data_IF_693200349944
#
_entry.id   IF_693200349944
#
_cell.length_a   1.000
_cell.length_b   1.000
_cell.length_c   1.000
_cell.angle_alpha   90.00
_cell.angle_beta   90.00
_cell.angle_gamma   90.00
#
_symmetry.space_group_name_H-M   'P 1'
#
loop_
_entity.id
_entity.type
_entity.pdbx_description
1 polymer ?
#
# COMPACT_ATOMS: atom_id res chain seq x y z
N UNK A 1 20.27 -70.64 43.68
CA UNK A 1 20.34 -68.78 43.23
C UNK A 1 21.00 -68.40 42.32
N UNK A 2 20.65 -68.88 41.04
CA UNK A 2 21.50 -68.62 39.69
C UNK A 2 20.64 -68.50 38.40
N UNK A 3 19.15 -68.55 38.51
CA UNK A 3 18.35 -68.16 36.92
C UNK A 3 18.10 -66.61 37.15
N UNK A 4 18.34 -65.92 37.98
CA UNK A 4 17.91 -64.47 37.80
C UNK A 4 18.60 -63.66 36.70
N UNK A 5 19.92 -63.65 36.91
CA UNK A 5 20.92 -63.31 36.14
C UNK A 5 21.37 -63.21 35.13
N UNK A 6 20.85 -64.35 34.22
CA UNK A 6 20.86 -65.10 32.88
C UNK A 6 20.00 -64.50 31.97
N UNK A 7 18.47 -63.93 32.85
CA UNK A 7 17.63 -63.99 32.10
C UNK A 7 17.31 -62.79 31.52
N UNK A 8 18.53 -61.71 32.46
CA UNK A 8 18.52 -60.27 32.32
C UNK A 8 19.30 -60.05 30.86
N UNK A 9 20.56 -60.97 30.73
CA UNK A 9 21.17 -60.49 29.48
C UNK A 9 20.61 -60.68 28.57
N UNK A 10 19.35 -61.74 28.07
CA UNK A 10 19.00 -62.31 26.76
C UNK A 10 16.99 -61.29 26.92
N UNK A 11 16.42 -60.60 27.85
CA UNK A 11 15.46 -59.88 28.00
C UNK A 11 15.31 -58.19 28.42
N UNK A 12 16.60 -58.01 29.22
CA UNK A 12 16.71 -56.48 29.47
C UNK A 12 16.50 -55.81 28.78
N UNK A 13 17.12 -55.66 27.49
CA UNK A 13 16.97 -54.89 26.37
C UNK A 13 15.68 -54.84 26.18
N UNK A 14 14.65 -55.73 25.95
CA UNK A 14 13.66 -55.66 25.52
C UNK A 14 12.48 -54.65 26.89
N UNK A 15 13.04 -55.14 27.84
CA UNK A 15 12.48 -54.90 29.15
C UNK A 15 12.36 -52.92 29.16
N UNK A 16 13.91 -52.51 29.31
CA UNK A 16 14.04 -51.17 29.09
C UNK A 16 13.56 -50.48 27.70
N UNK A 17 13.34 -51.08 27.01
CA UNK A 17 12.58 -50.63 25.45
C UNK A 17 11.06 -50.48 25.65
N UNK A 18 10.38 -51.30 25.80
CA UNK A 18 9.44 -51.37 26.36
C UNK A 18 8.64 -50.69 27.51
N UNK A 19 9.86 -50.37 28.56
CA UNK A 19 9.53 -49.43 29.45
C UNK A 19 9.52 -47.80 29.08
N UNK A 20 10.03 -47.60 27.91
CA UNK A 20 10.90 -46.09 27.43
C UNK A 20 9.35 -45.97 26.87
N UNK A 21 8.85 -46.96 26.02
CA UNK A 21 7.92 -47.09 24.99
C UNK A 21 6.55 -46.26 25.61
N UNK A 22 6.15 -47.23 26.96
CA UNK A 22 5.40 -46.86 27.75
C UNK A 22 5.61 -45.55 28.76
N UNK A 23 6.99 -44.96 28.75
CA UNK A 23 6.92 -43.51 29.25
C UNK A 23 6.63 -42.48 28.31
N UNK A 24 7.01 -42.74 27.14
CA UNK A 24 7.08 -41.88 26.24
C UNK A 24 5.24 -41.93 26.16
N UNK A 25 4.35 -43.13 25.68
CA UNK A 25 3.13 -43.16 25.81
C UNK A 25 2.71 -42.29 26.94
N UNK A 26 3.35 -42.23 28.08
CA UNK A 26 2.35 -41.92 29.19
C UNK A 26 2.30 -40.31 29.31
N UNK A 27 3.74 -39.41 29.00
CA UNK A 27 4.03 -38.67 28.79
C UNK A 27 3.31 -38.05 27.77
N UNK A 28 2.61 -38.72 26.66
CA UNK A 28 1.72 -38.39 25.26
C UNK A 28 0.39 -38.32 25.90
N UNK A 29 -0.32 -38.97 26.72
CA UNK A 29 -1.40 -38.78 27.35
C UNK A 29 -1.61 -37.76 28.23
N UNK A 30 -0.61 -37.27 29.24
CA UNK A 30 -0.87 -36.47 30.49
C UNK A 30 -0.55 -34.93 29.40
N UNK A 31 0.05 -35.17 28.50
CA UNK A 31 0.77 -33.61 28.12
C UNK A 31 -0.19 -33.42 26.90
N UNK A 32 -1.42 -33.49 26.49
CA UNK A 32 -2.20 -33.85 25.22
C UNK A 32 -1.70 -32.98 23.91
N UNK A 33 -0.97 -34.27 23.57
CA UNK A 33 0.45 -33.95 22.56
C UNK A 33 1.28 -32.81 22.03
N UNK A 34 1.31 -32.33 23.48
CA UNK A 34 1.89 -30.52 23.38
C UNK A 34 3.29 -31.21 22.94
N UNK A 35 4.51 -32.12 23.32
CA UNK A 35 5.88 -32.08 22.87
C UNK A 35 5.91 -33.18 21.43
N UNK A 36 4.76 -33.62 20.79
CA UNK A 36 5.07 -33.98 19.42
C UNK A 36 4.73 -32.40 18.33
N UNK A 37 3.97 -31.73 19.12
CA UNK A 37 3.56 -30.16 18.84
C UNK A 37 5.02 -29.32 18.63
N UNK A 38 5.84 -29.52 19.86
CA UNK A 38 7.11 -28.82 19.82
C UNK A 38 8.04 -29.22 18.52
N UNK A 39 8.06 -30.71 18.99
CA UNK A 39 8.87 -31.45 17.60
C UNK A 39 8.88 -31.54 16.38
N UNK A 40 7.73 -31.35 16.72
CA UNK A 40 6.75 -30.83 14.59
C UNK A 40 7.59 -29.44 14.35
N UNK A 41 7.40 -28.49 15.14
CA UNK A 41 7.92 -27.41 14.56
C UNK A 41 9.22 -27.10 14.50
N UNK A 42 10.09 -28.01 15.32
CA UNK A 42 11.56 -27.83 15.93
C UNK A 42 12.13 -28.25 14.51
N UNK A 43 11.52 -29.65 14.41
CA UNK A 43 11.93 -29.72 12.51
C UNK A 43 11.64 -29.43 11.33
N UNK A 44 10.58 -28.42 11.03
CA UNK A 44 10.20 -27.59 9.96
C UNK A 44 10.84 -26.41 9.71
N UNK A 45 11.69 -25.96 11.46
CA UNK A 45 12.23 -24.33 11.66
C UNK A 45 13.14 -24.15 10.25
N UNK A 46 13.95 -25.02 10.02
CA UNK A 46 14.97 -24.75 9.17
C UNK A 46 14.72 -24.74 7.34
N UNK A 47 13.80 -24.61 7.16
CA UNK A 47 13.14 -24.67 5.86
C UNK A 47 12.13 -24.07 5.57
N UNK A 48 12.05 -22.85 6.09
CA UNK A 48 10.74 -22.15 6.15
C UNK A 48 11.75 -20.74 6.17
N UNK A 49 13.13 -20.91 6.76
CA UNK A 49 13.73 -19.52 7.08
C UNK A 49 14.47 -19.27 5.66
N UNK A 50 14.74 -20.38 4.74
CA UNK A 50 15.52 -20.34 3.71
C UNK A 50 14.89 -19.49 2.60
N UNK A 51 13.31 -20.11 2.07
CA UNK A 51 12.83 -19.46 1.05
C UNK A 51 12.17 -17.91 1.67
N UNK A 52 12.30 -17.71 2.92
CA UNK A 52 11.92 -16.53 3.40
C UNK A 52 12.89 -15.41 3.07
N UNK A 53 14.33 -16.15 3.47
CA UNK A 53 15.54 -14.67 3.12
C UNK A 53 15.72 -14.95 1.74
N UNK A 54 15.71 -16.16 0.89
CA UNK A 54 15.84 -16.04 -0.36
C UNK A 54 14.79 -14.89 -1.33
N UNK A 55 13.76 -14.75 -1.21
CA UNK A 55 12.39 -14.23 -1.56
C UNK A 55 12.85 -12.54 -0.88
N UNK A 56 13.31 -12.29 -0.08
CA UNK A 56 13.69 -10.95 0.53
C UNK A 56 14.89 -10.16 -0.12
N UNK A 57 15.76 -11.42 -0.64
CA UNK A 57 17.22 -11.10 -0.92
C UNK A 57 16.52 -10.38 -2.17
N UNK A 58 15.82 -11.11 -3.21
CA UNK A 58 15.43 -11.05 -4.40
C UNK A 58 14.51 -9.68 -5.05
N UNK A 59 13.63 -9.35 -3.31
CA UNK A 59 12.66 -8.05 -3.33
C UNK A 59 13.72 -6.81 -3.59
N UNK A 60 14.76 -6.77 -2.16
CA UNK A 60 15.34 -6.14 -1.85
C UNK A 60 16.51 -5.58 -2.97
N UNK A 61 17.29 -7.05 -4.00
CA UNK A 61 17.98 -6.79 -5.54
C UNK A 61 16.82 -5.74 -5.91
N UNK A 62 15.53 -6.02 -6.31
CA UNK A 62 14.42 -5.42 -7.37
C UNK A 62 14.37 -4.16 -6.70
N UNK A 63 13.86 -3.67 -5.04
CA UNK A 63 14.36 -2.70 -4.89
C UNK A 63 15.49 -1.81 -5.30
N UNK A 64 16.00 -2.16 -5.07
CA UNK A 64 17.61 -1.33 -4.81
C UNK A 64 17.75 -1.44 -6.76
N UNK A 65 16.86 -2.08 -7.61
CA UNK A 65 17.49 -1.88 -8.82
C UNK A 65 16.52 -0.71 -9.80
N UNK A 66 15.30 -1.00 -8.84
CA UNK A 66 14.77 0.38 -9.42
C UNK A 66 14.62 1.77 -8.45
N UNK A 67 15.00 1.85 -7.60
CA UNK A 67 15.90 3.05 -6.86
C UNK A 67 17.20 3.85 -7.63
N UNK A 68 17.76 2.34 -8.39
CA UNK A 68 19.17 2.96 -9.13
C UNK A 68 18.41 3.77 -10.58
N UNK A 69 16.82 2.67 -11.00
CA UNK A 69 17.05 3.37 -12.55
C UNK A 69 15.99 4.95 -11.98
N UNK A 70 15.36 4.65 -11.06
CA UNK A 70 14.27 5.96 -10.82
C UNK A 70 15.57 7.26 -10.38
N UNK A 71 16.66 6.92 -9.71
CA UNK A 71 17.68 7.40 -9.51
C UNK A 71 18.46 8.62 -11.23
N UNK A 72 18.72 7.41 -11.68
CA UNK A 72 18.93 8.16 -13.23
C UNK A 72 18.27 8.93 -14.15
N UNK A 73 17.17 8.02 -14.13
CA UNK A 73 15.66 8.86 -14.86
C UNK A 73 15.30 10.39 -14.13
N UNK A 74 15.37 10.55 -13.18
CA UNK A 74 15.53 11.91 -12.19
C UNK A 74 16.44 12.78 -12.46
N UNK A 75 18.22 12.37 -12.94
CA UNK A 75 19.12 12.88 -13.01
C UNK A 75 18.93 13.25 -14.47
N UNK A 76 18.37 12.65 -15.77
CA UNK A 76 18.39 12.65 -17.32
C UNK A 76 17.11 13.43 -17.32
N UNK A 77 15.88 13.87 -16.19
CA UNK A 77 14.82 14.32 -16.28
C UNK A 77 15.19 16.07 -15.82
N UNK A 78 16.24 15.69 -15.08
CA UNK A 78 16.62 17.24 -14.34
C UNK A 78 18.29 18.00 -15.61
N UNK A 79 18.55 17.13 -15.80
CA UNK A 79 19.38 17.60 -17.24
C UNK A 79 18.78 17.91 -18.58
N UNK A 80 17.64 17.17 -18.50
CA UNK A 80 16.74 17.76 -19.88
C UNK A 80 16.21 18.88 -19.46
N UNK A 81 15.14 19.61 -18.34
CA UNK A 81 15.17 20.83 -17.79
C UNK A 81 15.73 21.78 -17.76
N UNK A 82 17.30 21.93 -17.23
CA UNK A 82 18.19 22.32 -17.57
C UNK A 82 18.33 22.73 -18.84
N UNK A 83 18.38 21.61 -19.58
CA UNK A 83 19.13 22.49 -21.55
C UNK A 83 17.45 22.54 -21.98
N UNK A 84 16.52 22.83 -21.01
CA UNK A 84 15.44 23.23 -22.22
C UNK A 84 15.06 24.73 -21.51
N UNK A 85 15.96 25.11 -20.02
CA UNK A 85 15.89 26.24 -19.31
C UNK A 85 14.89 26.60 -18.24
N UNK A 86 14.05 25.56 -18.09
CA UNK A 86 12.93 24.65 -17.25
C UNK A 86 13.49 25.15 -15.80
N UNK A 87 13.07 26.38 -15.34
CA UNK A 87 13.69 26.82 -13.51
C UNK A 87 12.31 25.92 -13.10
N UNK A 88 12.24 25.06 -12.30
CA UNK A 88 12.06 23.93 -11.58
C UNK A 88 12.11 24.65 -10.10
N UNK A 89 11.15 25.53 -9.90
CA UNK A 89 11.50 26.09 -8.50
C UNK A 89 10.48 25.43 -7.06
N UNK A 90 10.29 24.11 -7.77
CA UNK A 90 9.56 23.28 -6.63
C UNK A 90 10.53 22.58 -5.57
N UNK A 91 11.25 23.63 -4.77
CA UNK A 91 11.65 23.71 -3.19
C UNK A 91 10.68 22.56 -2.53
N UNK A 92 10.68 21.24 -2.44
CA UNK A 92 9.68 20.06 -1.80
C UNK A 92 9.27 20.30 -0.52
N UNK A 93 8.46 21.85 0.19
CA UNK A 93 8.44 21.73 1.14
C UNK A 93 7.37 21.07 1.86
N UNK A 94 7.35 19.88 1.79
CA UNK A 94 6.33 18.38 2.06
C UNK A 94 6.48 18.56 3.98
N UNK A 95 5.52 18.98 3.92
CA UNK A 95 4.96 19.26 5.73
C UNK A 95 4.35 17.49 5.77
N UNK A 96 4.60 16.87 7.31
CA UNK A 96 4.34 15.44 7.58
C UNK A 96 3.26 15.58 8.44
N UNK A 97 2.21 15.33 8.13
CA UNK A 97 0.97 15.26 9.09
C UNK A 97 0.21 14.40 9.66
N UNK A 98 -0.16 13.83 11.00
CA UNK A 98 -0.55 13.08 11.18
C UNK A 98 -2.31 13.38 11.00
N UNK A 99 -3.45 12.38 10.97
CA UNK A 99 -4.69 12.32 11.23
C UNK A 99 -5.05 12.20 11.98
N UNK A 100 -5.78 13.62 12.47
CA UNK A 100 -6.54 13.57 13.99
C UNK A 100 -7.89 13.49 14.00
N UNK A 101 -8.55 13.02 12.80
CA UNK A 101 -10.10 13.47 13.35
C UNK A 101 -10.53 12.64 11.50
N UNK A 102 -11.74 11.90 11.84
CA UNK A 102 -12.41 11.24 10.50
C UNK A 102 -14.14 11.71 11.10
N UNK A 103 -15.09 12.03 10.26
CA UNK A 103 -16.36 11.88 10.39
C UNK A 103 -17.10 10.84 10.53
N UNK A 104 -17.66 9.85 11.01
CA UNK A 104 -18.26 8.70 10.88
C UNK A 104 -19.12 8.34 9.64
N UNK A 105 -19.85 9.86 9.70
CA UNK A 105 -20.73 9.72 8.97
C UNK A 105 -20.57 9.93 7.05
N UNK A 106 -19.14 10.62 7.23
CA UNK A 106 -18.44 10.99 6.05
C UNK A 106 -16.75 10.06 5.70
N UNK A 107 -16.96 9.00 6.27
CA UNK A 107 -15.76 8.53 6.76
C UNK A 107 -14.42 8.39 5.65
N UNK A 108 -15.22 8.18 4.17
CA UNK A 108 -14.60 8.53 2.88
C UNK A 108 -14.26 9.91 2.24
N UNK A 109 -15.18 10.76 2.65
CA UNK A 109 -15.35 11.96 1.69
C UNK A 109 -14.52 13.37 2.48
N UNK A 110 -14.09 12.77 3.88
CA UNK A 110 -12.93 13.92 4.33
C UNK A 110 -12.36 13.55 5.79
N UNK A 111 -10.92 13.72 5.42
CA UNK A 111 -10.04 14.05 7.06
C UNK A 111 -9.70 15.31 7.44
N UNK A 112 -9.43 14.98 9.10
CA UNK A 112 -8.91 16.40 9.50
C UNK A 112 -7.33 15.62 9.74
N UNK A 113 -6.19 16.63 9.39
CA UNK A 113 -4.75 16.58 9.74
C UNK A 113 -4.48 17.38 10.98
N UNK A 114 -3.45 17.33 11.50
CA UNK A 114 -3.19 18.15 12.77
C UNK A 114 -1.94 19.00 12.50
N UNK A 115 -1.75 19.43 11.58
CA UNK A 115 -1.03 21.01 11.26
C UNK A 115 -2.37 22.30 10.37
N UNK A 116 -1.86 23.19 10.47
CA UNK A 116 -2.85 24.45 10.01
C UNK A 116 -1.98 25.19 10.11
N UNK A 117 -2.42 26.65 9.90
CA UNK A 117 -2.03 27.66 9.12
C UNK A 117 -0.19 28.08 9.95
N UNK A 118 -0.53 28.06 11.52
CA UNK A 118 0.66 28.24 11.87
C UNK A 118 1.72 27.04 11.57
N UNK A 119 1.59 25.98 10.57
CA UNK A 119 2.30 24.98 10.19
C UNK A 119 2.97 25.65 8.78
N UNK A 120 1.87 27.04 7.94
CA UNK A 120 2.20 26.92 6.77
C UNK A 120 1.50 25.78 5.77
N UNK A 121 0.20 25.59 6.33
CA UNK A 121 -1.03 25.35 5.51
C UNK A 121 -2.19 26.08 5.15
N UNK A 122 -1.81 25.76 3.34
CA UNK A 122 -2.91 26.77 2.47
C UNK A 122 -4.06 26.22 2.70
N UNK A 123 -5.25 26.73 1.81
CA UNK A 123 -6.47 26.04 1.28
C UNK A 123 -6.49 25.93 -0.20
N UNK A 124 -6.08 24.79 -0.30
CA UNK A 124 -5.45 24.15 -1.80
C UNK A 124 -4.38 23.70 -2.24
N UNK A 125 -4.21 23.09 -0.63
CA UNK A 125 -2.65 22.34 -0.78
C UNK A 125 -3.15 20.97 -1.08
N UNK A 126 -1.98 20.30 -1.91
CA UNK A 126 -2.03 18.64 -1.95
C UNK A 126 -1.64 17.97 -1.26
N UNK A 127 -2.60 16.97 -0.92
CA UNK A 127 -2.54 15.87 0.49
C UNK A 127 -2.07 14.68 -0.48
N UNK A 128 -1.27 13.94 -0.06
CA UNK A 128 -0.46 12.76 -0.87
C UNK A 128 0.05 11.75 0.64
N UNK A 129 -0.50 10.57 0.68
CA UNK A 129 -0.01 9.42 1.50
C UNK A 129 0.41 8.14 0.54
N UNK A 130 1.17 7.27 1.36
CA UNK A 130 1.55 6.18 0.84
C UNK A 130 0.45 5.60 -0.18
N UNK A 131 1.47 5.21 -1.41
CA UNK A 131 0.36 4.90 -2.68
C UNK A 131 -0.04 6.06 -4.00
N UNK A 132 0.18 7.38 -3.35
CA UNK A 132 -0.41 8.83 -4.26
C UNK A 132 -1.02 9.76 -3.55
N UNK A 133 -2.21 10.06 -4.27
CA UNK A 133 -3.38 11.32 -4.32
C UNK A 133 -4.52 11.12 -3.23
N UNK A 134 -4.18 11.73 -1.94
CA UNK A 134 -5.46 11.55 -0.93
C UNK A 134 -6.39 12.38 -1.32
N UNK A 135 -6.03 13.62 -1.62
CA UNK A 135 -7.14 14.68 -1.69
C UNK A 135 -6.13 16.21 -1.32
N UNK A 136 -7.37 17.06 -1.42
CA UNK A 136 -6.71 18.49 -1.16
C UNK A 136 -7.07 18.95 0.29
N UNK A 137 -6.69 20.04 0.38
CA UNK A 137 -7.10 20.86 1.80
C UNK A 137 -8.09 21.68 1.16
N UNK A 138 -9.58 21.80 1.93
CA UNK A 138 -10.67 22.26 2.18
C UNK A 138 -10.45 23.96 2.98
N UNK A 139 -10.39 23.31 4.25
CA UNK A 139 -10.39 24.64 5.51
C UNK A 139 -9.26 24.50 5.60
N UNK A 140 -8.62 25.69 6.27
CA UNK A 140 -7.67 25.84 7.57
C UNK A 140 -8.21 26.20 8.82
N UNK A 141 -7.43 25.71 9.58
CA UNK A 141 -7.82 26.45 10.88
C UNK A 141 -5.93 26.57 11.84
N UNK A 142 -5.67 27.38 12.76
CA UNK A 142 -4.24 27.49 13.23
C UNK A 142 -3.56 26.50 13.18
N UNK A 143 -4.25 25.52 13.78
CA UNK A 143 -3.75 24.15 14.83
C UNK A 143 -4.15 22.89 13.22
N UNK A 144 -5.14 22.71 13.05
CA UNK A 144 -5.51 21.33 12.08
C UNK A 144 -6.05 21.95 10.70
N UNK A 145 -6.29 21.18 9.41
CA UNK A 145 -7.18 21.56 8.67
C UNK A 145 -7.60 19.93 8.08
N UNK A 146 -8.61 20.78 7.28
CA UNK A 146 -10.10 19.53 6.72
C UNK A 146 -9.43 19.69 5.40
N UNK A 147 -9.69 18.32 4.99
CA UNK A 147 -8.85 17.44 3.80
C UNK A 147 -10.17 17.26 3.21
N UNK A 148 -10.57 17.66 1.72
CA UNK A 148 -11.70 16.64 0.78
C UNK A 148 -10.77 15.55 0.15
N UNK A 149 -11.03 14.49 0.20
CA UNK A 149 -10.68 13.06 -0.08
C UNK A 149 -11.08 13.10 -1.79
N UNK A 150 -10.03 12.30 -2.46
CA UNK A 150 -10.55 11.95 -3.76
C UNK A 150 -11.70 11.10 -3.85
N UNK A 151 -12.19 10.30 -3.11
CA UNK A 151 -13.65 9.70 -2.80
C UNK A 151 -14.92 10.37 -1.98
N UNK A 152 -14.90 11.79 -2.11
CA UNK A 152 -15.74 12.36 -2.21
C UNK A 152 -16.38 12.82 -3.12
N UNK A 153 -17.85 12.43 -3.18
CA UNK A 153 -18.83 12.64 -3.85
C UNK A 153 -18.69 14.10 -4.79
N UNK A 154 -18.06 14.91 -4.23
CA UNK A 154 -18.23 16.41 -4.31
C UNK A 154 -17.12 16.70 -5.16
N UNK A 155 -16.12 15.51 -5.00
CA UNK A 155 -14.86 15.65 -5.33
C UNK A 155 -14.65 15.56 -7.44
N UNK A 156 -13.58 16.09 -7.94
CA UNK A 156 -13.64 15.86 -9.33
C UNK A 156 -11.71 16.15 -9.21
N UNK A 157 -11.46 15.28 -9.64
CA UNK A 157 -9.59 15.13 -9.95
C UNK A 157 -9.69 14.68 -11.77
N UNK A 158 -8.97 15.97 -12.06
CA UNK A 158 -8.69 15.36 -13.39
C UNK A 158 -7.47 14.58 -13.74
N UNK A 159 -7.41 13.55 -14.25
CA UNK A 159 -6.25 12.41 -14.36
C UNK A 159 -6.25 12.08 -16.11
N UNK A 160 -5.23 11.19 -15.90
CA UNK A 160 -4.27 10.85 -17.39
C UNK A 160 -4.23 9.37 -17.15
N UNK A 161 -4.34 8.33 -18.21
CA UNK A 161 -4.02 7.00 -17.91
C UNK A 161 -2.06 7.26 -18.59
N UNK A 162 -1.61 6.41 -18.12
CA UNK A 162 -0.08 7.01 -17.73
C UNK A 162 0.29 6.40 -19.47
N UNK A 163 -0.48 5.25 -20.15
CA UNK A 163 -0.09 4.56 -21.10
C UNK A 163 -0.19 5.46 -22.21
N UNK A 164 -1.51 5.23 -22.66
CA UNK A 164 -2.33 6.16 -23.62
C UNK A 164 -2.45 7.61 -23.82
N UNK A 165 -2.08 7.84 -22.24
CA UNK A 165 -2.56 9.28 -22.18
C UNK A 165 -3.47 10.25 -22.26
N UNK A 166 -4.92 9.23 -22.70
CA UNK A 166 -6.23 9.65 -22.28
C UNK A 166 -6.74 9.75 -20.85
N UNK A 167 -7.19 11.48 -21.52
CA UNK A 167 -7.56 12.24 -20.07
C UNK A 167 -9.07 11.69 -19.70
N UNK A 168 -9.70 12.06 -18.70
CA UNK A 168 -10.62 12.34 -18.18
C UNK A 168 -10.44 13.32 -16.88
N UNK A 169 -11.93 12.73 -16.01
CA UNK A 169 -11.66 13.13 -14.67
C UNK A 169 -12.18 12.29 -13.52
N UNK A 170 -12.37 12.07 -12.06
CA UNK A 170 -12.36 10.71 -11.53
C UNK A 170 -13.71 11.97 -10.49
N UNK A 171 -14.74 10.89 -10.45
CA UNK A 171 -15.67 10.78 -9.74
C UNK A 171 -15.54 9.48 -8.32
N UNK A 172 -15.88 10.03 -7.21
CA UNK A 172 -16.17 8.53 -6.55
C UNK A 172 -17.51 7.76 -7.11
N UNK A 173 -17.34 6.51 -6.20
CA UNK A 173 -18.37 5.82 -6.81
C UNK A 173 -18.41 4.67 -5.15
N UNK A 174 -19.24 4.36 -4.80
CA UNK A 174 -19.31 4.30 -3.81
C UNK A 174 -17.65 4.18 -2.44
N UNK A 175 -17.62 3.49 -1.95
CA UNK A 175 -16.30 4.05 -0.72
C UNK A 175 -14.86 3.32 -1.16
N UNK A 176 -14.54 2.86 -1.80
CA UNK A 176 -12.79 2.55 -2.31
C UNK A 176 -12.73 2.75 -3.64
N UNK A 177 -13.73 2.71 -4.56
CA UNK A 177 -13.99 2.55 -6.16
C UNK A 177 -13.90 3.93 -6.18
N UNK A 178 -13.46 4.33 -7.73
CA UNK A 178 -14.00 5.92 -8.39
C UNK A 178 -13.70 5.66 -9.83
N UNK A 179 -14.68 6.10 -10.28
CA UNK A 179 -14.89 6.20 -12.17
C UNK A 179 -13.79 7.58 -12.43
N UNK A 180 -13.38 6.82 -13.46
CA UNK A 180 -13.09 7.90 -14.57
C UNK A 180 -13.89 7.91 -15.85
N UNK A 181 -14.45 9.24 -15.74
CA UNK A 181 -14.85 9.48 -17.09
C UNK A 181 -13.94 9.91 -18.25
N UNK A 182 -13.98 9.05 -19.51
CA UNK A 182 -13.06 9.84 -20.33
C UNK A 182 -13.89 10.94 -21.14
N UNK A 183 -13.06 11.76 -21.05
CA UNK A 183 -13.20 12.78 -22.67
C UNK A 183 -13.65 12.32 -23.97
N UNK A 184 -12.97 11.24 -24.57
CA UNK A 184 -12.71 10.55 -25.37
C UNK A 184 -14.30 10.01 -25.64
N UNK A 185 -14.63 9.86 -26.70
CA UNK A 185 -15.65 9.03 -27.15
C UNK A 185 -15.08 6.99 -26.89
N UNK A 186 -14.36 7.13 -27.39
CA UNK A 186 -13.10 6.48 -28.31
C UNK A 186 -11.73 5.93 -27.20
N UNK A 187 -11.38 5.96 -26.01
CA UNK A 187 -10.07 6.03 -25.36
C UNK A 187 -9.59 4.60 -25.48
N UNK A 188 -8.69 4.51 -25.72
CA UNK A 188 -7.16 3.58 -25.35
C UNK A 188 -6.97 3.45 -23.91
N UNK A 189 -8.08 2.48 -23.11
CA UNK A 189 -7.73 1.94 -21.89
C UNK A 189 -7.56 0.54 -21.73
N UNK A 190 -6.81 -0.17 -21.12
CA UNK A 190 -6.69 -1.65 -20.23
C UNK A 190 -6.59 -1.65 -18.96
N UNK A 191 -6.98 -2.80 -19.08
CA UNK A 191 -7.23 -3.43 -17.26
C UNK A 191 -5.74 -3.55 -16.84
N UNK A 192 -5.39 -2.80 -15.80
CA UNK A 192 -4.14 -2.68 -15.29
C UNK A 192 -3.23 -1.50 -15.37
N UNK A 193 -3.73 -0.54 -16.67
CA UNK A 193 -3.31 0.91 -16.98
C UNK A 193 -3.36 1.76 -15.13
N UNK A 194 -2.26 1.78 -15.07
CA UNK A 194 -2.21 3.59 -14.06
C UNK A 194 -2.49 4.60 -14.42
N UNK A 195 -3.06 5.38 -13.39
CA UNK A 195 -4.15 6.58 -13.66
C UNK A 195 -3.44 7.54 -12.85
N UNK A 196 -2.82 8.56 -13.20
CA UNK A 196 -2.19 9.87 -12.82
C UNK A 196 -2.97 10.98 -12.46
N UNK A 197 -2.81 12.00 -11.92
CA UNK A 197 -3.65 13.35 -12.10
C UNK A 197 -2.97 14.35 -13.56
N UNK A 198 -4.11 14.69 -14.22
CA UNK A 198 -3.69 15.30 -15.25
C UNK A 198 -2.92 16.67 -15.41
N UNK A 199 -2.05 16.81 -16.48
CA UNK A 199 -1.47 17.91 -16.89
C UNK A 199 -2.68 19.20 -16.71
N UNK A 200 -3.87 19.09 -17.70
CA UNK A 200 -4.79 20.31 -17.44
C UNK A 200 -5.95 19.71 -16.39
N UNK A 201 -5.67 19.22 -14.84
CA UNK A 201 -6.01 19.82 -13.68
C UNK A 201 -5.80 20.91 -13.35
N UNK A 202 -6.89 21.77 -12.94
CA UNK A 202 -6.28 23.00 -12.25
C UNK A 202 -6.52 23.16 -11.11
N UNK A 203 -6.83 22.14 -10.14
CA UNK A 203 -6.61 21.71 -8.56
C UNK A 203 -5.45 20.90 -7.95
N UNK A 204 -4.99 20.31 -9.20
CA UNK A 204 -3.93 19.07 -8.78
C UNK A 204 -2.78 19.33 -9.84
N UNK A 205 -1.27 19.34 -9.06
CA UNK A 205 -0.22 19.19 -9.86
C UNK A 205 -0.55 17.86 -10.66
N UNK A 206 0.06 18.01 -11.81
CA UNK A 206 0.23 17.11 -12.81
C UNK A 206 1.28 16.04 -12.29
N UNK A 207 0.97 14.48 -12.52
CA UNK A 207 2.12 13.26 -11.79
C UNK A 207 1.71 12.53 -11.01
N UNK A 208 0.81 12.62 -10.18
CA UNK A 208 0.50 12.50 -8.49
C UNK A 208 0.04 10.97 -9.11
N UNK A 209 0.14 9.70 -8.62
CA UNK A 209 -0.61 8.12 -8.70
C UNK A 209 -1.68 8.83 -7.99
N UNK A 210 -2.62 8.00 -8.93
CA UNK A 210 -4.22 7.86 -8.01
C UNK A 210 -4.57 6.50 -7.95
N UNK A 211 -4.19 5.63 -9.12
CA UNK A 211 -4.81 3.94 -8.35
C UNK A 211 -4.71 3.32 -10.06
N UNK A 212 -5.24 2.28 -9.78
CA UNK A 212 -5.31 1.19 -11.52
C UNK A 212 -6.31 1.06 -11.79
N UNK A 213 -6.71 0.53 -12.96
CA UNK A 213 -7.91 0.49 -13.79
C UNK A 213 -7.97 -1.08 -13.61
N UNK A 214 -9.34 -0.99 -13.08
CA UNK A 214 -9.61 -2.22 -12.77
C UNK A 214 -10.75 -3.43 -13.34
N UNK A 215 -11.54 -2.33 -14.26
CA UNK A 215 -13.04 -2.55 -14.89
C UNK A 215 -13.23 -1.21 -16.28
N UNK A 216 -13.48 -1.52 -17.24
CA UNK A 216 -13.81 -0.73 -18.46
C UNK A 216 -15.38 -0.72 -19.15
N UNK A 217 -16.13 0.36 -18.90
CA UNK A 217 -17.52 0.26 -19.69
C UNK A 217 -17.36 1.25 -21.07
N UNK A 218 -16.95 1.18 -21.91
CA UNK A 218 -16.85 1.51 -23.36
C UNK A 218 -17.98 2.21 -23.75
N UNK A 219 -19.18 1.18 -23.80
CA UNK A 219 -20.66 1.40 -24.04
C UNK A 219 -21.45 2.43 -22.89
N UNK A 220 -20.60 2.94 -21.68
CA UNK A 220 -21.74 3.80 -21.07
C UNK A 220 -21.94 4.79 -21.83
N UNK A 221 -22.75 5.30 -21.27
CA UNK A 221 -24.11 7.08 -21.77
C UNK A 221 -23.71 7.57 -20.33
N UNK A 222 -23.11 9.01 -20.30
CA UNK A 222 -22.97 9.76 -21.93
C UNK A 222 -21.16 9.51 -22.18
N UNK A 223 -20.64 8.80 -21.71
CA UNK A 223 -19.66 8.82 -22.27
C UNK A 223 -18.80 7.52 -21.68
N UNK A 224 -17.69 7.00 -22.35
CA UNK A 224 -17.09 5.91 -21.70
C UNK A 224 -16.75 5.96 -20.21
N UNK A 225 -16.91 4.80 -19.53
CA UNK A 225 -16.43 5.35 -18.17
C UNK A 225 -15.52 3.60 -17.54
N UNK A 226 -13.84 3.96 -16.78
CA UNK A 226 -13.48 3.19 -16.26
C UNK A 226 -13.20 2.92 -14.60
N UNK A 227 -13.56 2.28 -14.28
CA UNK A 227 -13.36 2.10 -12.73
C UNK A 227 -12.13 1.99 -12.40
N UNK A 228 -11.61 2.45 -10.99
CA UNK A 228 -10.08 2.76 -11.00
C UNK A 228 -9.95 2.15 -9.50
N UNK A 229 -9.61 1.34 -8.88
CA UNK A 229 -8.95 0.83 -7.83
C UNK A 229 -7.72 2.05 -7.36
N UNK A 230 -8.15 2.42 -6.54
CA UNK A 230 -7.61 3.70 -5.63
C UNK A 230 -5.62 2.70 -4.73
N UNK A 231 -4.44 3.35 -5.11
CA UNK A 231 -3.48 3.15 -4.54
C UNK A 231 -3.36 3.39 -3.07
N UNK A 232 -3.90 4.23 -2.82
CA UNK A 232 -4.07 4.82 -1.24
C UNK A 232 -4.96 4.28 -0.75
N UNK A 233 -4.18 3.44 0.50
CA UNK A 233 -5.40 2.51 1.74
C UNK A 233 -6.33 3.63 2.35
N UNK A 234 -7.08 4.42 2.15
CA UNK A 234 -7.60 5.37 2.73
C UNK A 234 -8.68 5.05 4.21
N UNK A 235 -8.54 4.18 4.39
CA UNK A 235 -9.06 3.27 5.74
C UNK A 235 -7.96 3.72 6.98
N UNK A 236 -6.90 2.75 6.64
CA UNK A 236 -5.50 3.02 7.41
C UNK A 236 -4.48 3.85 7.60
N UNK A 237 -4.82 5.05 6.73
CA UNK A 237 -4.13 6.24 6.80
C UNK A 237 -4.09 6.52 8.22
N UNK A 238 -2.72 6.96 8.67
CA UNK A 238 -2.27 7.16 10.33
C UNK A 238 -1.76 8.78 9.81
N UNK A 239 -1.01 9.20 9.20
CA UNK A 239 -0.17 9.91 8.56
C UNK A 239 -0.22 10.35 6.70
N UNK A 240 -0.11 11.73 6.50
CA UNK A 240 0.04 11.90 5.65
C UNK A 240 0.95 12.96 4.72
N UNK A 241 1.15 13.32 4.15
CA UNK A 241 2.37 14.95 3.19
C UNK A 241 1.74 15.55 2.60
N UNK A 242 1.69 16.67 3.10
CA UNK A 242 1.05 17.94 2.56
C UNK A 242 2.35 18.51 1.78
N UNK A 243 1.94 18.94 0.32
CA UNK A 243 2.49 19.62 -0.27
C UNK A 243 2.23 20.80 -0.81
N UNK A 244 2.11 22.17 -0.78
CA UNK A 244 2.41 23.69 -1.00
C UNK A 244 1.84 23.36 -2.39
N UNK A 245 0.41 24.22 -2.95
CA UNK A 245 0.15 24.35 -4.43
C UNK A 245 -0.46 25.92 -4.55
N UNK A 246 0.39 26.61 -4.46
CA UNK A 246 0.07 28.15 -5.02
C UNK A 246 -0.81 27.80 -6.43
N UNK A 247 -1.43 28.58 -6.66
CA UNK A 247 -2.09 28.65 -7.58
C UNK A 247 -1.65 30.15 -8.43
#
# INVERSE_FOLDING_TARGET
>A
MFSVRRWWSHYGSQIVMVGLLLGVAGVIQQTQATPIYELYYWLQRPFEGVQTRRNNELTNARVRELEQQVGELERQNQQLKEQLGYVSNQSEDLKTAPIIGRSPDHWWQQITIGIGSNEGVEEGDIVTGLGGLVGRVERVTPNSSLVRLVSNPNSRVGVIISRSRDMGFIRAEGDREVVMQFFQKLPDVEVGDSVLTSPASRLFPPGIAVGEVIDIDLDHSPAPEATIRLNVPLEDLEWVFVRPHNQ
#
